data_IF_038500866775
#
_entry.id   IF_038500866775
#
_cell.length_a   1.000
_cell.length_b   1.000
_cell.length_c   1.000
_cell.angle_alpha   90.00
_cell.angle_beta   90.00
_cell.angle_gamma   90.00
#
_symmetry.space_group_name_H-M   'P 1'
#
loop_
_entity.id
_entity.type
_entity.pdbx_description
1 polymer ?
#
# COMPACT_ATOMS: atom_id res chain seq x y z
N UNK A 1 -41.83 -19.79 -14.34
CA UNK A 1 -40.69 -20.39 -14.01
C UNK A 1 -39.53 -18.79 -13.00
N UNK A 2 -40.63 -18.83 -11.54
CA UNK A 2 -39.67 -18.15 -11.35
C UNK A 2 -37.67 -18.34 -11.17
N UNK A 3 -37.21 -16.78 -11.69
CA UNK A 3 -35.63 -16.94 -11.73
C UNK A 3 -35.58 -16.91 -10.39
N UNK A 4 -34.48 -18.04 -10.17
CA UNK A 4 -33.51 -18.00 -9.12
C UNK A 4 -32.37 -16.72 -9.24
N UNK A 5 -33.01 -15.61 -8.62
CA UNK A 5 -31.36 -14.74 -8.24
C UNK A 5 -30.87 -15.83 -7.05
N UNK A 6 -29.13 -15.14 -7.12
CA UNK A 6 -28.43 -15.88 -6.06
C UNK A 6 -28.58 -15.62 -4.61
N UNK A 7 -28.20 -16.12 -3.79
CA UNK A 7 -28.89 -15.46 -2.27
C UNK A 7 -27.75 -14.17 -2.09
N UNK A 8 -28.15 -12.83 -1.78
CA UNK A 8 -27.56 -11.86 -1.40
C UNK A 8 -26.82 -12.70 -0.24
N UNK A 9 -25.39 -12.18 -0.03
CA UNK A 9 -24.33 -12.76 0.78
C UNK A 9 -24.74 -11.89 1.89
N UNK A 10 -25.52 -12.09 3.14
CA UNK A 10 -25.44 -11.52 4.40
C UNK A 10 -24.74 -11.44 4.95
N UNK A 11 -24.13 -12.10 5.29
CA UNK A 11 -23.22 -12.25 6.75
C UNK A 11 -21.55 -12.17 6.16
N UNK A 12 -21.38 -11.51 5.18
CA UNK A 12 -19.78 -11.14 5.01
C UNK A 12 -18.98 -10.82 6.27
N UNK A 13 -18.82 -10.92 7.59
CA UNK A 13 -18.31 -10.24 8.13
C UNK A 13 -16.84 -9.38 8.11
N UNK A 14 -16.98 -8.18 8.03
CA UNK A 14 -15.34 -7.51 8.06
C UNK A 14 -14.41 -8.18 8.57
N UNK A 15 -13.41 -8.64 7.34
CA UNK A 15 -12.03 -9.31 7.86
C UNK A 15 -11.27 -8.42 8.71
N UNK A 16 -11.80 -8.84 10.16
CA UNK A 16 -10.68 -8.10 11.31
C UNK A 16 -9.57 -8.63 11.22
N UNK A 17 -8.54 -8.30 11.68
CA UNK A 17 -7.10 -8.87 11.51
C UNK A 17 -6.14 -7.75 12.15
N UNK A 18 -5.72 -8.29 12.97
CA UNK A 18 -4.31 -7.47 13.31
C UNK A 18 -3.14 -7.58 12.59
N UNK A 19 -2.93 -6.40 12.14
CA UNK A 19 -1.52 -6.46 11.46
C UNK A 19 -0.27 -6.23 12.01
N UNK A 20 0.08 -7.36 12.27
CA UNK A 20 1.68 -7.60 12.99
C UNK A 20 2.90 -6.72 12.05
N UNK A 21 3.59 -5.48 12.42
CA UNK A 21 4.82 -5.04 11.90
C UNK A 21 5.95 -6.18 12.52
N UNK A 22 7.31 -6.12 11.34
CA UNK A 22 7.99 -6.99 12.10
C UNK A 22 9.16 -5.85 12.91
N UNK A 23 9.23 -6.50 14.57
CA UNK A 23 9.72 -5.79 15.29
C UNK A 23 11.57 -5.80 15.26
N UNK A 24 12.59 -6.96 14.43
CA UNK A 24 13.28 -7.41 14.21
C UNK A 24 14.02 -6.39 13.32
N UNK A 25 15.15 -5.63 12.99
CA UNK A 25 16.02 -5.27 12.00
C UNK A 25 16.04 -5.90 10.62
N UNK A 26 16.35 -7.08 10.45
CA UNK A 26 16.26 -7.78 9.38
C UNK A 26 14.62 -8.15 8.55
N UNK A 27 13.50 -8.16 9.44
CA UNK A 27 12.05 -8.08 9.47
C UNK A 27 11.64 -6.71 9.13
N UNK A 28 12.01 -5.34 9.08
CA UNK A 28 12.07 -4.35 8.98
C UNK A 28 12.40 -4.03 7.32
N UNK A 29 13.48 -4.55 7.48
CA UNK A 29 14.07 -4.56 5.93
C UNK A 29 13.38 -5.08 4.77
N UNK A 30 13.03 -6.42 5.56
CA UNK A 30 12.77 -7.50 4.30
C UNK A 30 10.93 -6.44 4.06
N UNK A 31 10.35 -6.25 5.11
CA UNK A 31 9.01 -5.42 4.99
C UNK A 31 9.00 -4.31 4.16
N UNK A 32 9.95 -3.30 4.24
CA UNK A 32 10.45 -1.98 3.63
C UNK A 32 10.74 -2.48 1.81
N UNK A 33 11.55 -3.76 1.78
CA UNK A 33 12.20 -3.87 0.53
C UNK A 33 10.81 -4.30 -0.69
N UNK A 34 9.80 -5.68 0.03
CA UNK A 34 9.00 -6.17 -0.48
C UNK A 34 7.14 -4.70 -0.34
N UNK A 35 7.54 -3.59 0.36
CA UNK A 35 6.21 -2.81 0.17
C UNK A 35 6.35 -1.56 -1.01
N UNK A 36 7.98 -1.34 -0.81
CA UNK A 36 8.08 -0.35 -1.50
C UNK A 36 7.68 0.08 -2.88
N UNK A 37 7.91 -1.52 -3.83
CA UNK A 37 7.44 -0.80 -4.75
C UNK A 37 5.67 -1.43 -5.24
N UNK A 38 5.09 -1.77 -4.36
CA UNK A 38 3.82 -1.32 -4.37
C UNK A 38 3.46 -0.05 -4.04
N UNK A 39 3.99 0.55 -2.99
CA UNK A 39 3.79 2.14 -2.52
C UNK A 39 4.36 3.00 -3.43
N UNK A 40 5.07 2.76 -4.16
CA UNK A 40 5.89 3.69 -5.46
C UNK A 40 4.88 3.32 -6.65
N UNK A 41 4.46 2.23 -6.66
CA UNK A 41 3.30 2.35 -7.75
C UNK A 41 1.69 3.24 -7.36
N UNK A 42 1.41 3.17 -6.19
CA UNK A 42 0.39 3.68 -5.80
C UNK A 42 0.21 5.12 -5.94
N UNK A 43 1.87 5.51 -5.51
CA UNK A 43 1.58 6.42 -6.16
C UNK A 43 2.16 7.23 -7.03
N UNK A 44 2.47 6.47 -7.98
CA UNK A 44 2.84 6.75 -9.85
C UNK A 44 1.10 7.00 -10.16
N UNK A 45 0.62 5.79 -9.50
CA UNK A 45 -1.46 6.04 -10.45
C UNK A 45 -2.04 7.06 -9.87
N UNK A 46 -1.48 7.95 -8.64
CA UNK A 46 -2.45 8.92 -8.08
C UNK A 46 -1.48 10.32 -8.14
N UNK A 47 -0.16 10.39 -8.59
CA UNK A 47 0.12 12.07 -8.63
C UNK A 47 0.83 12.01 -10.76
N UNK A 48 0.77 10.85 -10.94
CA UNK A 48 1.66 10.53 -12.38
C UNK A 48 3.38 10.55 -12.26
N UNK A 49 3.90 10.13 -12.98
CA UNK A 49 5.07 9.83 -13.39
C UNK A 49 5.70 11.29 -12.45
N UNK A 50 5.76 12.48 -13.65
CA UNK A 50 6.36 13.58 -13.24
C UNK A 50 5.88 14.60 -12.24
N UNK A 51 5.43 14.37 -11.86
CA UNK A 51 4.98 14.84 -10.03
C UNK A 51 5.61 13.89 -8.93
N UNK A 52 5.52 12.40 -9.26
CA UNK A 52 6.34 11.69 -8.12
C UNK A 52 7.60 12.04 -8.17
N UNK A 53 8.32 12.04 -9.72
CA UNK A 53 9.82 12.41 -9.30
C UNK A 53 10.05 13.91 -8.82
N UNK A 54 9.59 14.64 -8.80
CA UNK A 54 9.66 15.93 -8.09
C UNK A 54 9.38 15.71 -6.47
N UNK A 55 8.49 15.00 -6.36
CA UNK A 55 8.32 14.59 -5.17
C UNK A 55 9.34 14.03 -4.46
N UNK A 56 9.80 13.22 -4.99
CA UNK A 56 10.71 12.31 -4.70
C UNK A 56 12.19 12.54 -4.67
N UNK A 57 12.67 13.93 -5.12
CA UNK A 57 13.68 14.95 -5.68
C UNK A 57 13.63 15.78 -4.07
N UNK A 58 12.91 16.38 -4.51
CA UNK A 58 12.62 17.07 -3.06
C UNK A 58 12.70 16.39 -1.64
N UNK A 59 12.38 15.62 -1.57
CA UNK A 59 12.19 14.87 -0.52
C UNK A 59 13.88 14.20 0.21
N UNK A 60 14.48 13.55 -1.33
CA UNK A 60 16.18 13.85 -1.70
C UNK A 60 16.88 14.50 -1.22
N UNK A 61 16.39 16.02 -1.31
CA UNK A 61 17.36 17.52 -0.92
C UNK A 61 16.81 17.25 0.45
N UNK A 62 15.91 17.50 1.22
CA UNK A 62 15.32 17.64 2.29
C UNK A 62 16.80 16.47 3.30
N UNK A 63 16.66 15.13 2.84
CA UNK A 63 17.33 14.67 3.40
C UNK A 63 19.03 14.68 3.38
N UNK A 64 19.13 15.33 2.70
CA UNK A 64 20.66 15.90 2.49
C UNK A 64 20.98 16.92 3.52
N UNK A 65 19.94 17.54 3.64
CA UNK A 65 20.30 19.03 4.71
C UNK A 65 19.97 18.79 6.34
N UNK A 66 19.58 17.68 6.09
CA UNK A 66 19.12 16.88 8.14
C UNK A 66 20.79 16.71 7.95
#
# INVERSE_FOLDING_TARGET
MEGRRPPRRKNQKPITGEIFYPTTEEGKRIFIDSSTPVVIDILEKQLGPKRLSILMEHYKRRLQKA
#
